data_IF_793383728564
#
_entry.id   IF_793383728564
#
_cell.length_a   1.000
_cell.length_b   1.000
_cell.length_c   1.000
_cell.angle_alpha   90.00
_cell.angle_beta   90.00
_cell.angle_gamma   90.00
#
_symmetry.space_group_name_H-M   'P 1'
#
loop_
_entity.id
_entity.type
_entity.pdbx_description
1 polymer ?
#
# COMPACT_ATOMS: atom_id res chain seq x y z
N UNK A 1 11.81 7.37 1.99
CA UNK A 1 12.82 8.23 2.24
C UNK A 1 11.62 9.33 2.24
N UNK A 2 10.85 10.18 3.12
CA UNK A 2 10.23 10.71 3.19
C UNK A 2 10.66 12.41 3.31
N UNK A 3 10.01 13.11 2.80
CA UNK A 3 10.38 14.65 2.61
C UNK A 3 10.47 15.89 3.87
N UNK A 4 10.42 14.79 4.84
CA UNK A 4 11.33 15.88 6.14
C UNK A 4 12.09 15.18 6.36
N UNK A 5 12.87 14.62 5.39
CA UNK A 5 14.20 13.43 5.94
C UNK A 5 14.42 12.33 6.84
N UNK A 6 12.94 12.09 7.28
CA UNK A 6 13.18 10.69 8.05
C UNK A 6 13.08 9.28 7.03
N UNK A 7 13.53 8.40 7.44
CA UNK A 7 13.29 7.17 6.68
C UNK A 7 12.70 6.10 7.53
N UNK A 8 12.02 5.05 6.13
CA UNK A 8 11.08 3.84 6.53
C UNK A 8 11.90 3.12 5.66
N UNK A 9 12.05 1.82 6.46
CA UNK A 9 12.62 0.80 5.99
C UNK A 9 11.94 -0.25 6.19
N UNK A 10 11.62 -1.01 5.19
CA UNK A 10 11.01 -1.86 4.56
C UNK A 10 11.62 -3.45 4.35
N UNK A 11 11.37 -4.53 4.79
CA UNK A 11 11.59 -6.26 4.19
C UNK A 11 10.73 -6.63 3.29
N UNK A 12 10.46 -6.63 2.25
CA UNK A 12 9.92 -7.45 2.22
C UNK A 12 9.45 -8.99 1.49
N UNK A 13 8.69 -9.68 1.69
CA UNK A 13 8.65 -10.92 2.13
C UNK A 13 8.05 -11.66 1.01
N UNK A 14 8.79 -12.05 -0.70
CA UNK A 14 8.08 -12.41 -1.16
C UNK A 14 7.68 -13.78 -1.57
N UNK A 15 7.62 -14.67 -0.12
CA UNK A 15 7.00 -15.78 -0.05
C UNK A 15 6.05 -16.01 0.80
N UNK A 16 5.34 -14.90 1.27
CA UNK A 16 3.81 -14.72 1.43
C UNK A 16 3.11 -13.78 -0.21
N UNK A 17 3.77 -13.49 -0.58
CA UNK A 17 2.74 -12.43 -1.80
C UNK A 17 3.92 -12.04 -2.76
N UNK A 18 4.62 -13.17 -3.59
CA UNK A 18 5.38 -13.15 -4.52
C UNK A 18 4.89 -11.76 -5.68
N UNK A 19 4.11 -12.12 -6.50
CA UNK A 19 3.21 -11.10 -7.32
C UNK A 19 3.05 -9.62 -6.89
N UNK A 20 2.58 -9.79 -5.85
CA UNK A 20 2.60 -8.36 -4.84
C UNK A 20 3.67 -7.75 -4.95
N UNK A 21 5.30 -8.38 -4.57
CA UNK A 21 6.39 -7.88 -3.98
C UNK A 21 7.02 -7.32 -5.30
N UNK A 22 6.75 -8.19 -6.26
CA UNK A 22 7.08 -7.96 -8.15
C UNK A 22 6.53 -6.43 -8.51
N UNK A 23 5.28 -6.06 -8.06
CA UNK A 23 4.55 -5.00 -8.38
C UNK A 23 5.10 -4.29 -7.98
N UNK A 24 5.25 -3.92 -6.45
CA UNK A 24 5.53 -2.80 -5.32
C UNK A 24 7.17 -2.27 -5.94
N UNK A 25 7.86 -3.65 -6.15
CA UNK A 25 9.53 -3.39 -6.54
C UNK A 25 9.47 -2.68 -7.59
N UNK A 26 8.64 -2.70 -8.86
CA UNK A 26 8.47 -2.54 -10.12
C UNK A 26 8.12 -0.94 -10.18
N UNK A 27 6.99 -1.06 -9.29
CA UNK A 27 6.24 0.57 -9.22
C UNK A 27 7.59 1.47 -8.74
N UNK A 28 8.10 1.16 -7.83
CA UNK A 28 9.30 1.80 -7.10
C UNK A 28 10.40 2.02 -7.80
N UNK A 29 10.87 0.95 -8.52
CA UNK A 29 11.75 1.50 -9.58
C UNK A 29 11.55 2.35 -10.65
N UNK A 30 10.10 2.55 -11.66
CA UNK A 30 9.47 3.65 -12.13
C UNK A 30 9.32 4.85 -11.55
N UNK A 31 9.60 4.84 -10.23
CA UNK A 31 9.64 6.14 -9.41
C UNK A 31 7.83 6.45 -9.11
N UNK A 32 6.84 5.65 -9.47
CA UNK A 32 5.50 5.85 -8.95
C UNK A 32 5.66 6.28 -7.63
N UNK A 33 6.07 6.09 -6.92
CA UNK A 33 6.11 6.30 -5.16
C UNK A 33 6.56 8.18 -5.15
N UNK A 34 7.28 8.33 -5.43
CA UNK A 34 8.19 9.44 -5.39
C UNK A 34 7.69 10.92 -5.63
N UNK A 35 7.51 11.86 -4.32
CA UNK A 35 6.39 13.01 -4.57
C UNK A 35 4.95 12.35 -4.32
N UNK A 36 4.74 11.04 -4.14
CA UNK A 36 3.46 10.57 -3.59
C UNK A 36 3.23 10.94 -1.74
N UNK A 37 1.97 11.20 -1.63
CA UNK A 37 1.79 11.74 -0.24
C UNK A 37 0.61 10.22 0.33
N UNK A 38 0.81 10.20 1.58
CA UNK A 38 0.17 9.32 2.27
C UNK A 38 -1.27 10.08 2.12
N UNK A 39 -2.39 9.85 2.20
CA UNK A 39 -4.11 10.13 1.54
C UNK A 39 -4.86 9.63 2.50
N UNK A 40 -4.85 8.78 3.25
CA UNK A 40 -5.61 8.36 4.26
C UNK A 40 -5.31 7.97 5.68
N UNK A 41 -5.86 8.27 7.14
CA UNK A 41 -5.54 8.03 8.40
C UNK A 41 -6.63 7.63 8.95
N UNK A 42 -6.66 6.53 9.75
CA UNK A 42 -7.65 6.07 10.27
C UNK A 42 -7.25 5.38 11.64
N UNK A 43 -7.05 6.28 12.46
CA UNK A 43 -6.30 6.12 13.72
C UNK A 43 -7.05 4.86 14.50
N UNK A 44 -5.64 3.95 15.30
CA UNK A 44 -6.62 2.52 15.97
C UNK A 44 -6.65 1.81 14.73
N UNK A 45 -6.53 2.05 13.20
CA UNK A 45 -7.11 0.94 12.44
C UNK A 45 -5.95 0.59 11.46
N UNK A 46 -5.85 1.61 10.10
CA UNK A 46 -5.30 1.79 9.03
C UNK A 46 -4.82 3.01 8.52
N UNK A 47 -3.33 3.14 7.97
CA UNK A 47 -2.59 4.15 7.38
C UNK A 47 -2.56 3.97 6.07
N UNK A 48 -3.00 4.56 4.75
CA UNK A 48 -2.90 4.21 3.56
C UNK A 48 -2.44 5.27 2.68
N UNK A 49 -1.53 4.79 1.39
CA UNK A 49 -0.68 5.60 0.62
C UNK A 49 -1.48 6.34 -0.34
N UNK A 50 -2.66 5.80 -0.51
CA UNK A 50 -3.23 6.20 -2.10
C UNK A 50 -4.69 4.90 -2.06
N UNK A 51 -5.28 6.07 -2.50
CA UNK A 51 -6.68 5.72 -3.70
C UNK A 51 -7.04 5.93 -4.86
N UNK A 52 -6.35 6.15 -5.55
CA UNK A 52 -5.49 6.48 -6.58
C UNK A 52 -4.31 6.27 -7.15
N UNK A 53 -4.42 5.38 -8.24
CA UNK A 53 -2.77 5.16 -8.87
C UNK A 53 -1.78 6.49 -9.23
N UNK A 54 -1.48 6.79 -8.10
CA UNK A 54 0.03 7.97 -8.46
C UNK A 54 -0.46 9.12 -9.81
N UNK A 55 -1.52 8.90 -9.79
CA UNK A 55 -1.54 9.95 -11.17
C UNK A 55 -0.67 9.42 -12.68
N UNK A 56 -0.05 8.12 -12.55
CA UNK A 56 0.81 8.52 -13.93
C UNK A 56 0.18 6.75 -14.62
N UNK A 57 -0.33 6.94 -15.80
CA UNK A 57 -1.23 5.95 -16.25
C UNK A 57 -0.14 4.10 -16.26
N UNK A 58 1.03 4.34 -16.52
CA UNK A 58 1.94 3.26 -16.23
C UNK A 58 1.86 2.41 -14.88
N UNK A 59 1.10 3.28 -13.86
CA UNK A 59 1.07 2.98 -12.49
C UNK A 59 -0.08 2.64 -12.00
N UNK A 60 -1.13 2.83 -12.94
CA UNK A 60 -2.64 2.23 -12.88
C UNK A 60 -2.94 0.95 -13.48
N UNK A 61 -2.70 -0.13 -12.68
CA UNK A 61 -3.53 -1.16 -12.95
C UNK A 61 -3.87 -2.29 -12.01
N UNK A 62 -4.48 -3.41 -11.94
CA UNK A 62 -3.90 -4.69 -10.98
C UNK A 62 -3.59 -5.47 -11.20
N UNK A 63 -3.26 -6.33 -10.02
CA UNK A 63 -3.21 -7.64 -9.59
C UNK A 63 -3.88 -8.74 -9.06
N UNK A 64 -3.35 -9.80 -8.90
CA UNK A 64 -4.25 -10.90 -8.46
C UNK A 64 -4.10 -10.81 -7.40
N UNK A 65 -4.79 -10.96 -6.11
CA UNK A 65 -5.06 -11.19 -4.79
C UNK A 65 -4.52 -12.31 -3.98
N UNK A 66 -3.18 -11.77 -3.68
CA UNK A 66 -2.46 -12.88 -3.03
C UNK A 66 -3.29 -13.07 -1.77
N UNK A 67 -4.39 -13.24 -0.67
CA UNK A 67 -4.60 -13.30 0.16
C UNK A 67 -5.57 -14.50 0.37
N UNK A 68 -5.74 -15.39 1.58
CA UNK A 68 -6.62 -16.48 2.16
C UNK A 68 -7.67 -16.64 1.79
N UNK A 69 -8.26 -15.04 1.58
CA UNK A 69 -9.79 -15.61 1.23
C UNK A 69 -10.11 -15.43 -0.12
N UNK A 70 -8.80 -15.17 -1.10
CA UNK A 70 -8.73 -15.35 -2.55
C UNK A 70 -8.08 -16.90 -2.93
N UNK A 71 -8.11 -18.25 -1.82
CA UNK A 71 -7.61 -19.01 -2.18
C UNK A 71 -5.89 -19.17 -2.19
N UNK A 72 -5.57 -18.00 -2.00
CA UNK A 72 -3.41 -17.88 -1.82
C UNK A 72 -3.16 -18.02 -0.38
N UNK A 73 -2.06 -18.77 -0.05
CA UNK A 73 -1.39 -19.07 0.96
C UNK A 73 -1.00 -17.98 2.36
N UNK A 74 -1.50 -17.10 2.25
CA UNK A 74 -0.86 -16.04 2.81
C UNK A 74 -1.25 -15.79 4.29
N UNK A 75 -0.17 -16.33 5.00
CA UNK A 75 -0.03 -16.15 6.31
C UNK A 75 0.13 -15.01 7.09
N UNK A 76 1.14 -13.92 6.54
CA UNK A 76 1.20 -13.02 7.18
C UNK A 76 0.46 -12.46 7.82
N UNK A 77 0.54 -12.39 9.57
CA UNK A 77 -0.48 -11.43 10.47
C UNK A 77 -0.30 -10.25 9.83
N UNK A 78 -1.46 -9.50 9.81
CA UNK A 78 -1.87 -7.72 9.53
C UNK A 78 -1.69 -7.38 10.94
N UNK A 79 -0.94 -6.95 11.22
CA UNK A 79 -0.73 -5.80 12.74
C UNK A 79 0.11 -4.94 12.62
N UNK A 80 0.71 -3.69 13.30
CA UNK A 80 1.63 -2.88 13.92
C UNK A 80 2.91 -3.17 13.03
N UNK A 81 3.52 -2.71 12.09
CA UNK A 81 4.90 -2.89 11.88
C UNK A 81 4.36 -3.79 10.83
N UNK A 82 3.44 -4.13 10.24
CA UNK A 82 3.42 -4.77 8.31
C UNK A 82 2.97 -3.84 7.70
N UNK A 83 2.96 -4.38 6.27
CA UNK A 83 2.54 -3.25 4.86
C UNK A 83 1.72 -4.41 4.49
N UNK A 84 0.47 -4.22 4.04
CA UNK A 84 -0.29 -4.95 2.90
C UNK A 84 -0.61 -3.63 1.95
N UNK A 85 -1.20 -4.78 0.81
CA UNK A 85 -1.36 -4.01 -0.61
C UNK A 85 -2.52 -4.11 -0.46
N UNK A 86 -3.47 -2.61 -0.67
CA UNK A 86 -4.86 -2.16 -1.02
C UNK A 86 -5.62 -2.38 -2.08
N UNK A 87 -7.06 -2.81 -2.31
CA UNK A 87 -7.58 -3.04 -3.20
C UNK A 87 -8.80 -3.49 -3.02
N UNK A 88 -9.38 -3.47 -4.37
CA UNK A 88 -11.03 -3.32 -4.53
C UNK A 88 -11.83 -4.94 -4.43
N UNK A 89 -11.20 -5.77 -3.29
CA UNK A 89 -11.53 -7.22 -3.36
C UNK A 89 -12.12 -8.07 -4.36
N UNK A 90 -13.29 -8.65 -4.92
CA UNK A 90 -13.06 -9.48 -5.70
C UNK A 90 -13.00 -8.81 -7.13
N UNK A 91 -12.39 -7.66 -7.61
CA UNK A 91 -12.43 -6.83 -8.80
C UNK A 91 -10.19 -7.37 -8.78
N UNK A 92 -9.91 -7.88 -7.63
CA UNK A 92 -8.57 -7.66 -7.62
C UNK A 92 -7.87 -6.54 -6.57
N UNK A 93 -6.58 -6.54 -6.84
CA UNK A 93 -5.89 -5.49 -5.96
C UNK A 93 -4.94 -4.35 -6.69
N UNK A 94 -5.33 -3.11 -6.38
CA UNK A 94 -4.62 -1.85 -7.03
C UNK A 94 -3.30 -2.72 -6.84
N UNK A 95 -2.17 -2.66 -8.00
CA UNK A 95 -1.14 -2.75 -8.19
C UNK A 95 0.09 -1.70 -7.54
N UNK A 96 -0.23 -0.76 -6.69
CA UNK A 96 0.73 -0.35 -6.13
C UNK A 96 -0.14 0.47 -4.80
N UNK A 97 -1.58 0.38 -4.64
CA UNK A 97 -1.50 0.87 -3.05
C UNK A 97 -1.45 0.40 -2.07
N UNK A 98 -0.80 0.73 -1.03
CA UNK A 98 -0.49 0.03 0.39
C UNK A 98 -1.15 0.74 1.42
N UNK A 99 -0.89 -0.64 2.61
CA UNK A 99 -1.51 0.36 3.51
C UNK A 99 -0.56 -0.26 4.84
N UNK A 100 -0.49 0.27 5.91
CA UNK A 100 0.09 0.05 7.24
C UNK A 100 -1.16 -0.58 7.95
N UNK A 101 -1.81 -1.57 8.80
CA UNK A 101 -2.57 -1.70 9.82
C UNK A 101 -1.70 -0.71 11.39
N UNK A 102 -2.59 -0.29 11.68
CA UNK A 102 -1.92 0.36 13.24
C UNK A 102 -2.94 -0.71 14.59
N UNK A 103 -3.86 -1.66 13.94
CA UNK A 103 -3.90 -2.48 14.76
C UNK A 103 -4.30 -3.90 13.99
N UNK A 104 -4.57 -4.78 14.92
CA UNK A 104 -5.15 -6.26 13.97
C UNK A 104 -6.50 -6.21 13.79
N UNK A 105 -7.27 -6.44 12.98
CA UNK A 105 -8.35 -6.77 12.20
C UNK A 105 -8.60 -8.00 11.65
N UNK A 106 -9.96 -8.37 12.08
CA UNK A 106 -10.40 -9.69 11.41
C UNK A 106 -11.27 -9.24 9.69
N UNK A 107 -11.61 -7.64 9.90
CA UNK A 107 -11.91 -7.30 8.32
C UNK A 107 -10.85 -7.00 7.72
N UNK A 108 -9.48 -7.16 7.97
CA UNK A 108 -8.07 -7.04 7.02
C UNK A 108 -7.57 -8.31 7.12
N UNK A 109 -7.31 -9.00 7.83
CA UNK A 109 -6.49 -10.40 8.11
C UNK A 109 -7.16 -11.19 6.93
N UNK A 110 -6.75 -11.67 5.93
CA UNK A 110 -7.18 -12.96 5.26
C UNK A 110 -7.50 -12.11 3.79
N UNK A 111 -8.22 -10.86 3.79
CA UNK A 111 -8.40 -10.39 2.57
C UNK A 111 -7.71 -9.06 2.08
N UNK A 112 -6.57 -9.03 2.35
CA UNK A 112 -5.48 -8.35 1.75
C UNK A 112 -4.74 -8.86 2.62
N UNK A 113 -3.27 -9.27 1.09
CA UNK A 113 -1.80 -9.68 1.35
C UNK A 113 -0.85 -9.01 1.46
N UNK A 114 -0.32 -9.71 3.07
CA UNK A 114 0.48 -8.57 3.52
C UNK A 114 1.57 -9.08 2.85
N UNK A 115 2.96 -8.31 2.67
CA UNK A 115 3.82 -8.18 1.75
C UNK A 115 5.31 -7.96 2.16
N UNK A 116 5.24 -7.65 3.32
CA UNK A 116 6.52 -6.82 4.46
C UNK A 116 6.31 -6.92 5.50
N UNK A 117 7.13 -6.28 5.89
CA UNK A 117 7.66 -5.80 7.41
C UNK A 117 8.13 -4.31 7.37
N UNK A 118 8.18 -3.29 8.27
CA UNK A 118 8.67 -2.32 8.59
C UNK A 118 9.90 -2.73 9.35
N UNK A 119 11.34 -2.61 9.55
CA UNK A 119 12.35 -2.79 10.05
C UNK A 119 12.74 -1.76 10.88
N UNK A 120 12.75 -0.47 10.03
CA UNK A 120 13.14 0.97 10.78
C UNK A 120 12.24 1.89 10.08
N UNK A 121 11.80 2.86 11.48
CA UNK A 121 11.64 4.35 11.03
C UNK A 121 9.51 3.92 11.25
N UNK A 122 9.51 2.90 11.98
CA UNK A 122 7.80 2.44 12.61
C UNK A 122 7.68 4.03 13.91
N UNK A 123 8.27 4.48 14.08
CA UNK A 123 8.14 5.52 14.63
C UNK A 123 7.43 7.13 14.04
N UNK A 124 7.80 6.95 12.50
CA UNK A 124 7.66 7.92 11.71
C UNK A 124 6.05 7.44 11.46
N UNK A 125 5.99 6.13 11.22
CA UNK A 125 4.24 5.83 11.06
C UNK A 125 3.79 6.23 11.78
N UNK A 126 3.81 5.92 13.12
CA UNK A 126 2.83 6.04 13.96
C UNK A 126 3.00 7.45 14.15
N UNK A 127 3.91 8.34 14.21
CA UNK A 127 3.69 10.00 13.64
C UNK A 127 2.72 10.19 13.28
N UNK A 128 2.26 9.83 12.74
CA UNK A 128 1.26 10.02 11.21
C UNK A 128 0.03 9.99 11.52
N UNK A 129 -0.30 9.13 12.82
CA UNK A 129 -1.64 8.73 13.41
C UNK A 129 -2.14 9.59 14.33
N UNK A 130 -1.24 10.97 14.56
CA UNK A 130 -1.19 11.75 15.68
C UNK A 130 -1.38 13.51 14.80
N UNK A 131 -1.33 13.34 13.34
CA UNK A 131 -1.15 14.46 11.96
C UNK A 131 -3.09 15.32 12.31
N UNK A 132 -2.51 16.64 12.43
CA UNK A 132 -4.14 16.77 11.94
C UNK A 132 -4.59 16.54 10.55
N UNK A 133 -5.86 16.46 10.51
CA UNK A 133 -6.15 15.55 9.36
C UNK A 133 -7.89 16.25 9.00
N UNK A 134 -8.41 16.31 7.86
CA UNK A 134 -9.70 16.88 7.84
C UNK A 134 -10.45 15.43 7.50
N UNK A 135 -11.78 15.46 6.94
CA UNK A 135 -12.39 14.22 6.63
C UNK A 135 -12.65 14.49 4.80
N UNK A 136 -12.39 13.79 4.10
CA UNK A 136 -13.05 13.70 2.72
C UNK A 136 -13.92 12.52 1.88
N UNK A 137 -14.79 12.41 1.14
CA UNK A 137 -15.54 11.70 0.46
C UNK A 137 -14.96 11.32 -0.26
N UNK A 138 -14.90 9.73 -0.28
CA UNK A 138 -14.03 8.71 -1.23
C UNK A 138 -14.95 9.26 -2.40
N UNK A 139 -13.69 9.31 -3.40
CA UNK A 139 -13.80 9.44 -5.10
C UNK A 139 -15.05 8.54 -5.50
N UNK A 140 -15.32 7.33 -5.08
CA UNK A 140 -16.58 6.17 -5.80
C UNK A 140 -17.54 6.97 -5.16
N UNK A 141 -18.00 7.62 -4.07
CA UNK A 141 -18.98 7.83 -3.28
C UNK A 141 -19.37 6.76 -2.27
N UNK A 142 -18.66 5.94 -1.84
CA UNK A 142 -18.50 4.99 -1.38
C UNK A 142 -18.54 5.78 0.62
N UNK A 143 -19.27 5.25 1.77
CA UNK A 143 -19.00 5.82 2.67
C UNK A 143 -18.12 4.60 3.44
N UNK A 144 -16.75 5.27 3.09
CA UNK A 144 -15.11 4.93 3.18
C UNK A 144 -14.92 6.55 4.32
N UNK A 145 -14.72 5.86 5.27
CA UNK A 145 -13.84 7.20 6.40
C UNK A 145 -12.79 7.70 5.80
N UNK A 146 -12.59 8.87 5.12
CA UNK A 146 -10.81 8.96 4.47
C UNK A 146 -10.57 10.81 5.74
N UNK A 147 -9.47 10.36 6.57
CA UNK A 147 -8.94 11.98 7.12
C UNK A 147 -7.84 11.77 6.43
N UNK A 148 -7.82 12.97 5.59
CA UNK A 148 -6.21 13.13 5.17
C UNK A 148 -5.99 14.61 6.03
N UNK A 149 -4.37 13.88 5.68
CA UNK A 149 -3.41 15.09 6.75
C UNK A 149 -3.69 16.71 5.87
N UNK A 150 -3.59 17.50 6.79
CA UNK A 150 -4.00 18.68 6.35
C UNK A 150 -2.12 19.24 5.82
N UNK A 151 -1.73 18.81 6.32
CA UNK A 151 -0.49 19.18 5.85
C UNK A 151 0.62 17.59 5.36
N UNK A 152 1.06 17.60 3.65
CA UNK A 152 1.23 16.32 3.08
C UNK A 152 2.74 15.62 3.76
N UNK A 153 1.92 14.53 4.02
CA UNK A 153 2.92 13.44 4.03
C UNK A 153 3.67 12.67 3.19
N UNK A 154 4.55 13.62 2.57
CA UNK A 154 5.18 13.03 1.45
C UNK A 154 6.58 12.33 1.12
N UNK A 155 5.94 11.41 0.48
CA UNK A 155 6.94 9.83 -0.04
C UNK A 155 8.21 10.96 -1.07
N UNK A 156 9.57 11.26 -0.50
CA UNK A 156 10.42 11.89 -1.82
C UNK A 156 10.83 11.29 -2.50
N UNK A 157 11.18 9.81 -2.20
CA UNK A 157 11.71 8.94 -3.08
C UNK A 157 11.13 7.78 -2.31
N UNK A 158 11.31 6.29 -3.24
CA UNK A 158 11.35 5.18 -2.40
C UNK A 158 13.05 4.21 -3.14
N UNK A 159 13.74 3.92 -2.90
CA UNK A 159 15.06 3.32 -3.22
C UNK A 159 14.78 1.72 -3.03
N UNK A 160 15.06 0.63 -3.96
CA UNK A 160 15.17 -0.59 -4.11
C UNK A 160 16.72 -1.26 -3.69
N UNK A 161 16.60 -2.21 -2.85
CA UNK A 161 18.06 -2.94 -2.68
C UNK A 161 17.13 -4.47 -2.59
N UNK A 162 18.05 -4.97 -3.25
CA UNK A 162 17.61 -6.87 -3.84
C UNK A 162 18.88 -7.42 -3.54
N UNK A 163 19.80 -7.07 -3.14
CA UNK A 163 20.95 -7.97 -2.84
C UNK A 163 21.35 -8.96 -3.62
N UNK A 164 21.32 -8.82 -4.84
CA UNK A 164 21.57 -9.63 -6.35
C UNK A 164 20.35 -10.34 -6.66
N UNK A 165 19.25 -10.43 -5.98
CA UNK A 165 18.09 -10.91 -6.37
C UNK A 165 17.47 -10.53 -7.61
N UNK A 166 17.14 -11.64 -8.50
CA UNK A 166 16.27 -11.15 -9.69
C UNK A 166 14.58 -10.76 -8.92
N UNK A 167 13.68 -9.77 -9.54
CA UNK A 167 12.60 -9.56 -9.57
C UNK A 167 12.01 -9.48 -10.73
N UNK A 168 11.13 -10.69 -11.41
CA UNK A 168 10.17 -9.87 -12.17
C UNK A 168 9.22 -9.10 -12.56
N UNK A 169 8.45 -8.66 -13.94
CA UNK A 169 7.62 -7.76 -13.89
C UNK A 169 6.92 -8.25 -13.41
N UNK A 170 5.58 -7.53 -12.97
CA UNK A 170 4.22 -8.48 -11.86
C UNK A 170 3.17 -8.59 -13.13
N UNK A 171 3.17 -10.02 -12.43
CA UNK A 171 1.58 -9.97 -13.43
C UNK A 171 0.56 -9.67 -13.51
N UNK A 172 -0.15 -8.57 -14.24
CA UNK A 172 -1.12 -7.77 -13.81
C UNK A 172 -2.31 -8.55 -14.88
N UNK A 173 -3.66 -8.38 -14.33
CA UNK A 173 -4.60 -8.58 -14.54
C UNK A 173 -4.89 -7.96 -15.76
N UNK A 174 -5.87 -8.29 -17.08
CA UNK A 174 -6.51 -8.20 -18.01
C UNK A 174 -7.73 -7.34 -17.34
N UNK A 175 -8.11 -6.38 -17.57
CA UNK A 175 -9.11 -5.19 -17.40
C UNK A 175 -9.56 -4.24 -18.72
N UNK A 176 -11.08 -4.75 -18.28
CA UNK A 176 -11.54 -3.57 -19.90
C UNK A 176 -11.72 -2.41 -19.49
N UNK A 177 -12.16 -1.90 -17.99
CA UNK A 177 -12.29 -0.77 -17.39
C UNK A 177 -11.48 -0.87 -15.73
N UNK A 178 -10.65 0.47 -15.48
CA UNK A 178 -10.36 0.44 -13.79
C UNK A 178 -11.67 0.75 -13.20
N UNK A 179 -11.50 0.73 -12.06
CA UNK A 179 -12.76 0.87 -10.93
C UNK A 179 -12.40 2.60 -10.62
N UNK A 180 -13.76 3.08 -10.19
CA UNK A 180 -14.26 4.01 -10.09
C UNK A 180 -13.27 4.97 -9.16
N UNK A 181 -12.61 5.92 -9.82
CA UNK A 181 -11.83 6.95 -8.73
C UNK A 181 -10.24 6.60 -9.32
N UNK A 182 -10.20 5.99 -9.82
CA UNK A 182 -8.55 5.92 -11.03
C UNK A 182 -8.75 6.97 -12.17
#
# INVERSE_FOLDING_TARGET
HMANGRNIVLELLPEHAPNTVNSFLWLARQGCYDGHSIQRIVPGYVIDASYNAFGKEICKYLIDNESTSHGFPNHLKLEPGTIAMGGYGEMGIAGGEFFFPLAYSEKLQGHYPGFGRVIEGWDEVQRWESVPTHPVRHPSGLPIEINEPLEPLTIRQVTVETFGADYPEPVRREMHELPPGW
#
